data_IF_948767142649
#
_entry.id   IF_948767142649
#
_cell.length_a   1.000
_cell.length_b   1.000
_cell.length_c   1.000
_cell.angle_alpha   90.00
_cell.angle_beta   90.00
_cell.angle_gamma   90.00
#
_symmetry.space_group_name_H-M   'P 1'
#
loop_
_entity.id
_entity.type
_entity.pdbx_description
1 polymer ?
#
# COMPACT_ATOMS: atom_id res chain seq x y z
N UNK A 1 -7.73 4.41 -4.00
CA UNK A 1 -8.85 3.82 -3.41
C UNK A 1 -8.10 3.85 -2.02
N UNK A 2 -9.86 4.83 -1.33
CA UNK A 2 -9.80 4.66 -0.05
C UNK A 2 -10.55 3.43 0.97
N UNK A 3 -9.78 2.70 1.86
CA UNK A 3 -10.24 1.46 2.74
C UNK A 3 -10.83 2.13 3.98
N UNK A 4 -11.73 2.02 4.07
CA UNK A 4 -12.21 2.23 5.16
C UNK A 4 -12.62 1.01 6.42
N UNK A 5 -12.36 -0.40 6.30
CA UNK A 5 -12.20 -1.24 7.31
C UNK A 5 -10.88 -2.51 6.07
N UNK A 6 -10.26 -2.48 7.22
CA UNK A 6 -9.29 -3.70 6.80
C UNK A 6 -8.68 -4.57 7.94
N UNK A 7 -8.76 -5.84 7.37
CA UNK A 7 -8.53 -7.02 8.57
C UNK A 7 -7.38 -7.91 7.68
N UNK A 8 -6.87 -8.57 8.72
CA UNK A 8 -5.53 -9.80 7.99
C UNK A 8 -6.27 -10.32 6.65
N UNK A 9 -7.22 -10.85 6.61
CA UNK A 9 -7.75 -11.22 5.34
C UNK A 9 -7.57 -10.80 4.11
N UNK A 10 -8.06 -9.47 4.41
CA UNK A 10 -7.94 -8.00 2.98
C UNK A 10 -6.50 -7.95 2.71
N UNK A 11 -5.63 -7.89 3.71
CA UNK A 11 -4.32 -7.13 3.86
C UNK A 11 -3.39 -8.70 2.91
N UNK A 12 -3.98 -9.48 3.21
CA UNK A 12 -2.86 -10.77 2.62
C UNK A 12 -3.49 -10.25 1.08
N UNK A 13 -4.56 -10.49 0.38
CA UNK A 13 -4.83 -10.23 -1.06
C UNK A 13 -4.61 -8.59 -1.34
N UNK A 14 -4.62 -7.52 -0.77
CA UNK A 14 -4.05 -6.33 -0.98
C UNK A 14 -2.57 -6.52 -1.26
N UNK A 15 -1.40 -7.24 -0.60
CA UNK A 15 -0.18 -7.55 -0.93
C UNK A 15 0.05 -8.20 -2.17
N UNK A 16 -0.51 -9.02 -2.29
CA UNK A 16 -0.22 -9.99 -3.22
C UNK A 16 -0.70 -9.16 -4.45
N UNK A 17 -1.95 -8.15 -5.05
CA UNK A 17 -1.71 -7.47 -5.74
C UNK A 17 -0.96 -6.46 -5.73
N UNK A 18 -0.40 -5.79 -5.32
CA UNK A 18 0.73 -4.98 -4.79
C UNK A 18 1.94 -5.68 -5.05
N UNK A 19 1.97 -6.12 -5.12
CA UNK A 19 3.67 -7.33 -5.60
C UNK A 19 3.41 -7.16 -7.18
N UNK A 20 1.87 -7.62 -7.52
CA UNK A 20 2.07 -7.59 -9.14
C UNK A 20 2.38 -6.38 -9.65
N UNK A 21 2.01 -5.53 -9.21
CA UNK A 21 2.26 -3.98 -9.57
C UNK A 21 3.86 -3.52 -8.96
N UNK A 22 4.21 -4.07 -8.23
CA UNK A 22 5.65 -4.08 -8.11
C UNK A 22 6.87 -4.54 -8.63
N UNK A 23 6.44 -5.73 -9.46
CA UNK A 23 7.04 -6.41 -10.75
C UNK A 23 7.21 -6.02 -11.68
N UNK A 24 5.72 -4.77 -12.17
CA UNK A 24 5.53 -3.97 -13.37
C UNK A 24 6.36 -2.75 -13.02
N UNK A 25 6.53 -2.28 -12.38
CA UNK A 25 7.42 -1.05 -12.20
C UNK A 25 8.96 -1.80 -12.23
N UNK A 26 9.37 -3.14 -11.09
CA UNK A 26 10.60 -3.33 -11.10
C UNK A 26 10.88 -3.53 -12.53
N UNK A 27 10.17 -4.34 -13.82
CA UNK A 27 10.79 -5.27 -15.01
C UNK A 27 10.47 -3.64 -15.69
N UNK A 28 10.35 -2.50 -15.53
CA UNK A 28 10.21 -1.31 -16.21
C UNK A 28 9.26 -0.82 -17.41
N UNK A 29 8.32 -2.08 -17.01
CA UNK A 29 7.18 -1.68 -17.89
C UNK A 29 6.54 -0.50 -17.55
N UNK A 30 6.15 -0.35 -16.83
CA UNK A 30 5.53 1.40 -16.60
C UNK A 30 6.17 1.60 -15.23
N UNK A 31 5.38 2.91 -14.90
CA UNK A 31 5.78 3.95 -13.72
C UNK A 31 4.52 3.85 -12.72
N UNK A 32 4.52 2.64 -11.65
CA UNK A 32 3.50 2.76 -10.60
C UNK A 32 4.10 3.39 -9.33
N UNK A 33 3.35 4.42 -8.79
CA UNK A 33 3.05 4.38 -7.13
C UNK A 33 1.63 4.39 -6.81
N UNK A 34 2.21 4.05 -5.22
CA UNK A 34 0.67 4.25 -4.27
C UNK A 34 0.66 5.54 -3.26
N UNK A 35 -0.71 5.88 -3.49
CA UNK A 35 -0.99 6.83 -2.29
C UNK A 35 -1.66 5.76 -1.35
N UNK A 36 -1.39 5.83 -0.34
CA UNK A 36 -2.38 5.31 0.88
C UNK A 36 -2.71 6.34 1.63
N UNK A 37 -4.09 6.14 1.89
CA UNK A 37 -4.36 7.11 2.98
C UNK A 37 -5.57 6.41 4.47
N UNK A 38 -5.18 7.18 4.83
CA UNK A 38 -5.43 6.65 6.41
C UNK A 38 -6.05 8.39 6.88
N UNK A 39 -7.40 7.76 7.90
CA UNK A 39 -7.77 8.68 8.79
C UNK A 39 -6.91 9.69 10.11
N UNK A 40 -6.97 10.37 10.50
CA UNK A 40 -6.42 11.51 11.67
C UNK A 40 -6.96 10.88 13.14
N UNK A 41 -5.43 9.99 13.25
CA UNK A 41 -5.51 9.18 15.00
C UNK A 41 -5.93 7.83 14.30
N UNK A 42 -5.65 7.11 13.10
CA UNK A 42 -6.04 6.11 12.79
C UNK A 42 -4.57 5.07 12.84
N UNK A 43 -3.55 4.87 13.64
CA UNK A 43 -2.40 4.39 13.69
C UNK A 43 -2.21 2.60 12.87
N UNK A 44 -3.29 2.23 12.97
CA UNK A 44 -3.70 0.78 12.75
C UNK A 44 -2.94 1.06 10.88
N UNK A 45 -4.07 1.81 10.90
CA UNK A 45 -3.85 1.71 8.96
C UNK A 45 -2.57 2.63 8.52
N UNK A 46 -2.38 3.87 9.54
CA UNK A 46 -0.73 4.04 9.68
C UNK A 46 0.25 3.35 9.18
N UNK A 47 0.26 2.18 10.07
CA UNK A 47 1.29 0.93 10.20
C UNK A 47 1.23 0.12 9.63
N UNK A 48 0.23 -0.51 8.67
CA UNK A 48 0.20 -1.18 8.03
C UNK A 48 0.32 -0.49 6.41
N UNK A 49 0.46 1.12 6.41
CA UNK A 49 1.06 1.75 5.12
C UNK A 49 2.64 1.40 4.96
N UNK A 50 2.94 1.84 6.46
CA UNK A 50 4.73 1.65 6.38
C UNK A 50 5.06 0.29 6.38
N UNK A 51 4.37 -0.80 6.12
CA UNK A 51 4.78 -1.89 6.64
C UNK A 51 4.88 -2.20 4.72
N UNK A 52 3.56 -1.62 4.16
CA UNK A 52 3.66 -1.82 2.56
C UNK A 52 4.82 -1.06 2.00
N UNK A 53 5.40 -0.23 2.27
CA UNK A 53 6.17 0.93 1.80
C UNK A 53 8.12 0.43 2.13
N UNK A 54 7.96 -0.61 3.32
CA UNK A 54 8.83 -1.05 3.57
C UNK A 54 9.11 -2.52 2.99
N UNK A 55 7.53 -3.05 2.43
CA UNK A 55 7.69 -4.33 1.30
C UNK A 55 7.82 -3.99 0.26
N UNK A 56 7.68 -2.88 -0.57
CA UNK A 56 7.70 -2.88 -1.65
C UNK A 56 8.23 -2.16 -2.08
N UNK A 57 9.01 -2.02 -3.60
CA UNK A 57 10.36 -1.33 -3.85
C UNK A 57 9.65 0.40 -4.92
N UNK A 58 8.43 -0.19 -5.15
CA UNK A 58 7.68 1.25 -6.00
C UNK A 58 7.74 1.74 -4.79
N UNK A 59 7.14 3.60 -5.39
CA UNK A 59 7.37 4.11 -4.27
C UNK A 59 5.53 4.39 -3.77
N UNK A 60 5.97 4.08 -2.37
CA UNK A 60 4.59 4.44 -1.72
C UNK A 60 5.13 5.51 -0.61
N UNK A 61 3.27 6.44 -0.73
CA UNK A 61 3.86 7.37 -0.22
C UNK A 61 2.35 7.23 0.92
N UNK A 62 2.47 7.92 2.06
CA UNK A 62 1.55 8.04 3.28
C UNK A 62 0.86 9.47 2.87
N UNK A 63 -0.67 9.47 3.78
CA UNK A 63 -1.50 10.78 3.31
C UNK A 63 -2.14 10.62 4.41
N UNK A 64 -2.18 11.64 5.32
CA UNK A 64 -3.46 11.56 6.12
C UNK A 64 -4.27 12.44 6.17
N UNK A 65 -5.66 12.15 6.40
CA UNK A 65 -7.23 12.66 6.05
C UNK A 65 -7.81 12.76 6.89
#
# INVERSE_FOLDING_TARGET
ITLSYFNSSSAKYMLDLLKLLDDVHAGGLGKVAVEWYFAQGDLDMQEAGQDYRGLLDMPVRLVEQ
#
